data_IF_142259967710
#
_entry.id   IF_142259967710
#
_cell.length_a   1.000
_cell.length_b   1.000
_cell.length_c   1.000
_cell.angle_alpha   90.00
_cell.angle_beta   90.00
_cell.angle_gamma   90.00
#
_symmetry.space_group_name_H-M   'P 1'
#
loop_
_entity.id
_entity.type
_entity.pdbx_description
1 polymer ?
#
# COMPACT_ATOMS: atom_id res chain seq x y z
N UNK A 1 0.66 0.13 -27.06
CA UNK A 1 0.73 1.26 -26.40
C UNK A 1 1.90 0.95 -25.27
N UNK A 2 3.10 1.16 -25.21
CA UNK A 2 3.65 0.57 -23.83
C UNK A 2 3.67 1.40 -22.90
N UNK A 3 2.59 0.80 -21.59
CA UNK A 3 2.57 1.57 -20.18
C UNK A 3 3.87 1.87 -19.71
N UNK A 4 3.83 3.09 -19.57
CA UNK A 4 4.94 3.82 -19.00
C UNK A 4 4.79 3.68 -16.99
N UNK A 5 5.37 2.89 -16.65
CA UNK A 5 5.51 2.94 -15.59
C UNK A 5 6.52 3.43 -14.96
N UNK A 6 5.46 4.45 -14.31
CA UNK A 6 6.69 5.50 -13.18
C UNK A 6 6.81 4.84 -11.67
N UNK A 7 7.68 4.40 -11.14
CA UNK A 7 8.54 4.73 -10.11
C UNK A 7 8.75 5.24 -9.20
N UNK A 8 8.40 5.70 -8.20
CA UNK A 8 8.62 6.96 -6.92
C UNK A 8 9.74 6.07 -5.54
N UNK A 9 10.65 6.32 -5.25
CA UNK A 9 11.00 6.36 -3.88
C UNK A 9 10.37 7.28 -2.76
N UNK A 10 9.48 6.03 -2.22
CA UNK A 10 8.75 6.13 -1.14
C UNK A 10 9.92 6.54 0.42
N UNK A 11 9.95 7.94 0.62
CA UNK A 11 10.51 8.07 1.95
C UNK A 11 9.80 7.81 3.07
N UNK A 12 8.55 8.26 3.39
CA UNK A 12 7.54 8.45 4.48
C UNK A 12 6.18 8.60 4.13
N UNK A 13 5.42 7.49 4.92
CA UNK A 13 3.81 7.64 4.18
C UNK A 13 3.61 8.60 5.65
N UNK A 14 2.86 9.77 5.20
CA UNK A 14 2.48 10.83 5.62
C UNK A 14 0.90 10.69 6.44
N UNK A 15 -0.08 9.87 5.58
CA UNK A 15 -0.90 10.28 6.14
C UNK A 15 -1.56 8.46 5.45
N UNK A 16 -2.65 8.14 5.97
CA UNK A 16 -3.01 6.57 5.77
C UNK A 16 -4.81 7.05 6.31
N UNK A 17 -6.02 7.48 5.11
CA UNK A 17 -6.79 7.19 5.64
C UNK A 17 -7.69 5.61 5.01
N UNK A 18 -8.40 5.01 5.66
CA UNK A 18 -8.85 3.96 5.27
C UNK A 18 -10.30 3.84 5.52
N UNK A 19 -11.47 3.44 5.00
CA UNK A 19 -12.84 3.65 5.13
C UNK A 19 -12.78 2.51 6.02
N UNK A 20 -13.63 2.81 7.35
CA UNK A 20 -13.84 1.42 8.29
C UNK A 20 -14.89 0.68 7.97
N UNK A 21 -15.62 0.54 7.07
CA UNK A 21 -16.26 -0.61 6.38
C UNK A 21 -16.01 -0.97 5.15
N UNK A 22 -14.73 -0.57 4.47
CA UNK A 22 -14.31 -0.97 3.24
C UNK A 22 -15.06 -0.21 1.67
N UNK A 23 -16.06 0.69 1.94
CA UNK A 23 -17.03 0.78 0.93
C UNK A 23 -16.09 2.45 0.07
N UNK A 24 -15.68 2.53 0.64
CA UNK A 24 -14.98 4.14 0.20
C UNK A 24 -13.44 3.75 -0.27
N UNK A 25 -12.96 2.66 0.38
CA UNK A 25 -11.91 2.62 -0.24
C UNK A 25 -10.45 2.90 0.52
N UNK A 26 -9.24 3.17 0.14
CA UNK A 26 -8.56 4.17 0.91
C UNK A 26 -7.44 5.17 0.35
N UNK A 27 -7.11 6.27 1.00
CA UNK A 27 -5.75 7.10 0.96
C UNK A 27 -4.48 7.11 1.32
N UNK A 28 -3.66 6.88 0.66
CA UNK A 28 -2.23 6.76 1.13
C UNK A 28 -1.16 8.16 0.48
N UNK A 29 -0.94 8.85 1.42
CA UNK A 29 -0.36 10.18 1.41
C UNK A 29 1.03 10.18 1.71
N UNK A 30 2.33 10.23 0.41
CA UNK A 30 3.09 9.76 0.86
C UNK A 30 4.15 10.82 0.36
N UNK A 31 5.60 11.60 0.80
CA UNK A 31 6.42 12.03 0.20
C UNK A 31 7.47 11.19 0.42
N UNK A 32 7.70 11.55 -1.24
CA UNK A 32 8.84 10.52 -2.28
C UNK A 32 10.12 11.75 -2.28
N UNK A 33 10.72 10.68 -2.82
CA UNK A 33 12.50 11.44 -2.99
C UNK A 33 12.37 12.79 -3.69
N UNK A 34 13.01 13.67 -3.62
CA UNK A 34 12.73 15.05 -4.65
C UNK A 34 11.68 15.83 -3.90
N UNK A 35 11.29 15.75 -2.83
CA UNK A 35 10.48 16.71 -1.84
C UNK A 35 8.64 16.40 -2.42
N UNK A 36 8.64 15.35 -3.68
CA UNK A 36 7.47 15.42 -4.14
C UNK A 36 6.27 14.83 -3.08
N UNK A 37 5.17 15.44 -3.20
CA UNK A 37 4.28 14.74 -2.33
C UNK A 37 3.10 14.06 -3.62
N UNK A 38 3.03 12.74 -3.21
CA UNK A 38 2.16 11.59 -3.71
C UNK A 38 1.43 11.22 -2.82
N UNK A 39 0.13 11.20 -3.99
CA UNK A 39 -1.60 10.43 -3.36
C UNK A 39 -1.56 9.03 -3.91
N UNK A 40 -1.53 8.12 -3.56
CA UNK A 40 -1.97 6.73 -3.97
C UNK A 40 -3.86 6.46 -3.14
N UNK A 41 -5.00 6.52 -4.33
CA UNK A 41 -6.09 6.36 -4.55
C UNK A 41 -6.51 5.08 -4.83
N UNK A 42 -7.01 4.06 -3.68
CA UNK A 42 -7.27 2.86 -3.91
C UNK A 42 -8.92 2.92 -3.75
N UNK A 43 -9.15 2.41 -4.87
CA UNK A 43 -10.96 2.14 -4.63
C UNK A 43 -10.58 0.34 -3.60
N UNK A 44 -12.33 0.31 -3.62
CA UNK A 44 -12.32 -0.40 -2.39
C UNK A 44 -12.22 -2.51 -3.27
N UNK A 45 -11.97 -2.03 -4.05
CA UNK A 45 -11.71 -4.04 -4.47
C UNK A 45 -10.15 -3.95 -4.69
N UNK A 46 -9.39 -2.68 -5.03
CA UNK A 46 -7.73 -2.61 -4.78
C UNK A 46 -7.43 -2.90 -3.48
N UNK A 47 -8.03 -2.41 -2.73
CA UNK A 47 -8.07 -2.04 -1.29
C UNK A 47 -7.96 -3.48 -0.41
N UNK A 48 -9.11 -4.03 -0.97
CA UNK A 48 -9.33 -5.65 -0.73
C UNK A 48 -8.27 -6.46 -1.07
N UNK A 49 -7.54 -6.36 -2.42
CA UNK A 49 -6.64 -7.12 -2.70
C UNK A 49 -5.19 -7.27 -2.13
N UNK A 50 -4.96 -5.84 -1.63
CA UNK A 50 -3.80 -5.15 -0.90
C UNK A 50 -3.76 -6.05 0.45
N UNK A 51 -4.90 -5.60 0.80
CA UNK A 51 -5.57 -6.66 2.20
C UNK A 51 -4.67 -7.71 2.48
N UNK A 52 -5.69 -8.97 1.24
CA UNK A 52 -5.28 -9.93 1.45
C UNK A 52 -4.08 -10.39 1.05
N UNK A 53 -2.80 -9.42 0.16
CA UNK A 53 -1.71 -9.77 0.07
C UNK A 53 -0.63 -9.16 1.18
N UNK A 54 -0.93 -8.59 1.63
CA UNK A 54 -0.82 -8.08 3.03
C UNK A 54 -0.95 -9.28 4.35
N UNK A 55 -1.82 -9.74 4.47
CA UNK A 55 -1.67 -11.00 5.30
C UNK A 55 -1.42 -12.25 5.13
N UNK A 56 -1.18 -12.46 3.69
CA UNK A 56 -0.12 -13.43 3.27
C UNK A 56 0.90 -13.24 3.72
N UNK A 57 1.37 -12.28 3.21
CA UNK A 57 2.61 -11.62 3.87
C UNK A 57 3.13 -12.09 5.03
N UNK A 58 2.48 -11.52 5.66
CA UNK A 58 2.41 -11.66 7.53
C UNK A 58 2.70 -13.29 7.80
N UNK A 59 1.44 -13.88 7.12
CA UNK A 59 1.79 -15.74 7.75
C UNK A 59 3.29 -16.04 7.32
N UNK A 60 4.02 -15.50 6.07
CA UNK A 60 4.75 -16.50 5.64
C UNK A 60 6.08 -15.74 6.57
N UNK A 61 6.01 -14.24 6.76
CA UNK A 61 6.95 -13.59 8.27
C UNK A 61 6.56 -14.81 9.37
N UNK A 62 5.28 -15.18 9.39
CA UNK A 62 5.60 -15.69 10.91
C UNK A 62 5.92 -17.07 11.12
N UNK A 63 5.89 -18.02 10.03
CA UNK A 63 6.46 -18.88 9.65
C UNK A 63 7.82 -19.12 9.32
N UNK A 64 8.63 -18.11 9.36
CA UNK A 64 9.43 -18.05 9.08
C UNK A 64 10.29 -17.61 10.25
N UNK A 65 9.83 -17.12 11.22
CA UNK A 65 9.79 -16.42 12.43
C UNK A 65 9.97 -17.53 13.41
N UNK A 66 8.93 -18.63 13.66
CA UNK A 66 9.31 -20.10 14.35
C UNK A 66 10.16 -20.83 13.69
N UNK A 67 10.64 -20.91 13.07
CA UNK A 67 12.26 -21.80 12.52
C UNK A 67 13.39 -21.08 12.99
N UNK A 68 13.49 -19.94 14.18
CA UNK A 68 14.12 -19.41 15.00
C UNK A 68 14.01 -19.35 16.06
#
# INVERSE_FOLDING_TARGET
MTERTHSFEVLEITKLVVSPDGADGAVIAMHCAGGQGVQLVLAPQQLAQLEGLLDRANLEQMEHQQIH
#
